data_IF_254428864278
#
_entry.id   IF_254428864278
#
_cell.length_a   1.000
_cell.length_b   1.000
_cell.length_c   1.000
_cell.angle_alpha   90.00
_cell.angle_beta   90.00
_cell.angle_gamma   90.00
#
_symmetry.space_group_name_H-M   'P 1'
#
loop_
_entity.id
_entity.type
_entity.pdbx_description
1 polymer ?
#
# COMPACT_ATOMS: atom_id res chain seq x y z
N UNK A 1 -1.26 -4.57 -29.11
CA UNK A 1 -0.62 -5.03 -27.88
C UNK A 1 -1.22 -4.75 -26.83
N UNK A 2 -1.37 -5.15 -25.56
CA UNK A 2 -2.33 -4.39 -24.30
C UNK A 2 -0.88 -4.28 -23.67
N UNK A 3 -0.75 -3.30 -22.88
CA UNK A 3 0.47 -2.91 -21.93
C UNK A 3 -0.40 -3.55 -20.62
N UNK A 4 0.71 -4.11 -19.70
CA UNK A 4 0.32 -4.89 -18.83
C UNK A 4 0.78 -4.13 -16.70
N UNK A 5 -0.11 -3.74 -16.29
CA UNK A 5 0.32 -3.35 -14.62
C UNK A 5 1.39 -4.23 -14.72
N UNK A 6 2.74 -3.39 -14.30
CA UNK A 6 3.68 -3.76 -13.30
C UNK A 6 4.04 -3.94 -11.98
N UNK A 7 3.57 -2.78 -11.15
CA UNK A 7 3.66 -2.86 -9.94
C UNK A 7 2.47 -1.27 -9.34
N UNK A 8 2.28 -1.24 -8.43
CA UNK A 8 1.69 -0.07 -7.66
C UNK A 8 2.49 0.78 -6.47
N UNK A 9 3.23 1.54 -6.97
CA UNK A 9 4.26 2.33 -5.47
C UNK A 9 3.62 2.94 -4.54
N UNK A 10 4.04 2.76 -3.58
CA UNK A 10 3.83 3.65 -2.39
C UNK A 10 4.58 4.50 -1.96
N UNK A 11 4.55 5.45 -1.99
CA UNK A 11 5.48 6.57 -1.33
C UNK A 11 5.71 6.62 0.45
N UNK A 12 6.10 6.12 1.35
CA UNK A 12 5.81 5.91 2.98
C UNK A 12 7.21 6.52 3.56
N UNK A 13 6.65 6.40 4.73
CA UNK A 13 7.63 7.93 5.58
C UNK A 13 8.17 6.90 6.38
N UNK A 14 7.53 5.54 7.10
CA UNK A 14 8.26 4.22 8.08
C UNK A 14 8.01 3.47 6.90
N UNK A 15 9.15 2.84 6.73
CA UNK A 15 9.02 1.34 5.42
C UNK A 15 9.58 0.40 5.81
N UNK A 16 9.97 0.59 7.71
CA UNK A 16 10.22 -0.88 8.17
C UNK A 16 8.64 -1.19 8.51
N UNK A 17 8.06 -0.31 9.00
CA UNK A 17 6.39 -0.16 9.54
C UNK A 17 5.35 -1.09 7.98
N UNK A 18 5.91 -0.15 6.88
CA UNK A 18 5.01 -0.88 6.00
C UNK A 18 5.66 -2.54 5.38
N UNK A 19 6.94 -2.75 5.48
CA UNK A 19 7.26 -3.93 5.19
C UNK A 19 6.98 -4.72 6.32
N UNK A 20 6.78 -4.55 7.53
CA UNK A 20 6.13 -5.80 8.62
C UNK A 20 4.61 -5.84 8.65
N UNK A 21 3.76 -4.77 7.67
CA UNK A 21 2.32 -4.68 7.32
C UNK A 21 2.02 -5.53 5.88
N UNK A 22 3.34 -5.55 5.09
CA UNK A 22 2.89 -6.13 3.57
C UNK A 22 3.10 -7.70 4.26
N UNK A 23 4.08 -7.92 4.86
CA UNK A 23 4.50 -9.42 5.05
C UNK A 23 3.93 -9.96 6.32
N UNK A 24 3.85 -9.70 7.50
CA UNK A 24 3.11 -10.33 8.18
C UNK A 24 1.53 -9.99 8.27
N UNK A 25 1.25 -9.25 7.81
CA UNK A 25 -0.26 -9.29 8.08
C UNK A 25 -1.07 -9.57 6.56
N UNK A 26 -0.35 -9.40 5.82
CA UNK A 26 -0.64 -9.10 4.24
C UNK A 26 -0.13 -10.74 3.16
N UNK A 27 0.45 -11.64 4.33
CA UNK A 27 1.60 -12.43 3.64
C UNK A 27 2.21 -11.87 2.36
N UNK A 28 2.54 -11.08 1.90
CA UNK A 28 3.54 -10.47 0.70
C UNK A 28 5.01 -11.19 1.39
N UNK A 29 5.91 -10.97 0.21
CA UNK A 29 7.13 -11.66 -0.11
C UNK A 29 8.12 -10.78 -0.63
N UNK A 30 9.23 -10.35 0.22
CA UNK A 30 9.70 -9.02 0.00
C UNK A 30 10.90 -9.77 -1.27
N UNK A 31 10.88 -9.29 -2.84
CA UNK A 31 11.57 -9.68 -3.70
C UNK A 31 13.02 -8.99 -4.14
N UNK A 32 12.82 -7.61 -3.64
CA UNK A 32 13.62 -6.78 -3.59
C UNK A 32 13.91 -5.70 -2.74
N UNK A 33 15.13 -4.96 -1.96
CA UNK A 33 15.09 -4.02 -1.43
C UNK A 33 16.34 -3.58 -1.73
N UNK A 34 16.59 -2.39 -2.19
CA UNK A 34 17.88 -1.40 -2.65
C UNK A 34 17.56 0.37 -2.16
N UNK A 35 18.77 0.54 -1.81
CA UNK A 35 19.31 1.96 -1.76
C UNK A 35 19.98 2.62 -3.10
N UNK A 36 18.77 3.62 -3.75
CA UNK A 36 19.29 3.92 -4.78
C UNK A 36 19.58 5.50 -5.10
N UNK A 37 21.27 5.93 -5.36
CA UNK A 37 21.07 7.17 -5.53
C UNK A 37 21.85 7.51 -7.18
N UNK A 38 22.78 8.37 -7.23
CA UNK A 38 23.05 8.76 -8.43
C UNK A 38 22.41 9.22 -9.63
N UNK A 39 23.46 9.58 -10.52
CA UNK A 39 22.47 10.23 -11.66
C UNK A 39 21.44 9.79 -12.48
N UNK A 40 21.37 8.36 -12.56
CA UNK A 40 20.62 7.62 -13.17
C UNK A 40 18.75 7.74 -12.29
N UNK A 41 18.99 7.66 -11.33
CA UNK A 41 18.10 7.61 -10.38
C UNK A 41 17.35 9.06 -10.19
N UNK A 42 17.95 10.04 -10.41
CA UNK A 42 18.03 11.13 -10.19
C UNK A 42 17.36 11.79 -11.64
N UNK A 43 17.61 11.29 -13.11
CA UNK A 43 17.05 11.01 -14.04
C UNK A 43 15.76 10.52 -14.36
N UNK A 44 15.51 9.65 -13.44
CA UNK A 44 14.51 9.22 -13.62
C UNK A 44 13.36 9.17 -12.76
N UNK A 45 13.46 9.88 -11.92
CA UNK A 45 12.20 10.10 -10.93
C UNK A 45 12.18 12.27 -11.01
N UNK A 46 13.53 12.51 -11.82
CA UNK A 46 13.64 13.85 -11.93
C UNK A 46 13.61 14.96 -10.47
N UNK A 47 14.64 13.96 -9.90
CA UNK A 47 14.84 14.82 -8.18
C UNK A 47 16.14 14.87 -8.08
N UNK A 48 16.91 16.33 -7.93
CA UNK A 48 18.36 15.78 -7.89
C UNK A 48 18.78 15.65 -6.66
N UNK A 49 19.46 15.13 -6.39
CA UNK A 49 20.67 14.28 -5.06
C UNK A 49 19.77 13.15 -4.25
N UNK A 50 18.60 12.56 -5.39
CA UNK A 50 17.83 11.88 -4.59
C UNK A 50 18.54 10.73 -4.18
N UNK A 51 18.42 10.37 -2.67
CA UNK A 51 18.67 8.77 -2.13
C UNK A 51 17.38 8.21 -1.61
N UNK A 52 16.57 7.26 -2.62
CA UNK A 52 15.80 6.37 -2.42
C UNK A 52 15.78 5.27 -1.73
N UNK A 53 15.36 4.18 -0.91
CA UNK A 53 15.23 2.87 -0.28
C UNK A 53 13.83 2.77 -1.31
N UNK A 54 13.73 1.27 -2.19
CA UNK A 54 12.83 1.04 -3.10
C UNK A 54 12.72 -0.98 -2.41
N UNK A 55 11.47 -1.16 -1.99
CA UNK A 55 11.35 -2.80 -1.56
C UNK A 55 10.32 -2.72 -2.36
N UNK A 56 10.32 -3.85 -3.12
CA UNK A 56 9.18 -4.59 -4.01
C UNK A 56 9.09 -5.64 -3.23
N UNK A 57 7.87 -5.78 -3.21
CA UNK A 57 6.40 -7.52 -2.53
C UNK A 57 5.73 -7.88 -3.44
N UNK A 58 5.60 -8.72 -3.55
CA UNK A 58 4.80 -9.94 -4.26
C UNK A 58 3.92 -10.87 -3.43
N UNK A 59 2.60 -10.78 -4.29
CA UNK A 59 1.65 -11.76 -3.45
C UNK A 59 1.59 -12.99 -4.50
N UNK A 60 1.32 -14.09 -3.86
CA UNK A 60 0.60 -15.74 -4.63
C UNK A 60 0.54 -15.37 -6.09
N UNK A 61 -0.35 -14.28 -6.49
CA UNK A 61 -0.84 -14.03 -7.80
C UNK A 61 0.08 -13.30 -8.97
N UNK A 62 1.50 -12.85 -8.12
CA UNK A 62 2.66 -12.25 -8.93
C UNK A 62 1.73 -11.06 -8.78
N UNK A 63 1.33 -10.24 -8.40
CA UNK A 63 0.83 -8.97 -7.94
C UNK A 63 1.97 -8.09 -7.41
N UNK A 64 2.49 -7.11 -7.78
CA UNK A 64 3.68 -6.31 -6.75
C UNK A 64 3.42 -5.35 -6.17
N UNK A 65 3.87 -4.84 -5.00
CA UNK A 65 3.83 -3.53 -4.64
C UNK A 65 5.36 -2.94 -4.64
N UNK A 66 5.64 -1.75 -5.42
CA UNK A 66 6.70 -1.34 -4.52
C UNK A 66 6.82 -0.29 -3.52
N UNK A 67 7.08 -0.32 -2.24
CA UNK A 67 7.56 0.98 -1.15
C UNK A 67 8.68 1.59 -1.56
N UNK A 68 8.21 3.19 -1.56
CA UNK A 68 9.41 3.94 -1.68
C UNK A 68 9.81 4.53 -0.30
N UNK A 69 10.94 4.98 -0.13
CA UNK A 69 11.01 5.98 1.07
C UNK A 69 12.52 6.66 0.66
N UNK A 70 11.99 7.88 0.86
CA UNK A 70 13.02 9.26 0.32
C UNK A 70 14.03 9.53 1.62
N UNK A 71 15.25 9.18 1.52
CA UNK A 71 16.11 9.42 2.39
C UNK A 71 16.60 11.16 2.23
N UNK A 72 16.35 10.98 0.80
CA UNK A 72 16.70 12.51 0.61
C UNK A 72 16.47 12.96 -1.21
N UNK A 73 15.80 14.06 -0.81
CA UNK A 73 15.08 14.98 0.04
C UNK A 73 13.83 14.01 0.10
N UNK A 74 13.54 14.70 1.81
CA UNK A 74 12.39 13.90 2.44
C UNK A 74 11.07 14.15 1.68
N UNK A 75 10.20 13.34 1.71
CA UNK A 75 8.65 13.43 1.47
C UNK A 75 8.31 14.52 1.43
N UNK A 76 7.69 15.19 1.51
CA UNK A 76 6.46 16.51 1.77
C UNK A 76 5.40 15.83 2.60
N UNK A 77 4.98 16.29 3.69
CA UNK A 77 4.08 16.03 4.61
C UNK A 77 2.64 16.18 3.51
N UNK A 78 1.91 15.07 3.46
CA UNK A 78 0.23 15.23 3.23
C UNK A 78 -0.28 15.24 3.99
N UNK A 79 -1.56 15.74 3.11
CA UNK A 79 -2.65 16.34 4.00
C UNK A 79 -3.18 15.29 4.08
N UNK A 80 -4.31 15.01 5.68
CA UNK A 80 -5.41 14.26 5.04
C UNK A 80 -6.59 14.14 4.06
N UNK A 81 -6.50 12.73 3.55
CA UNK A 81 -7.59 12.58 2.28
C UNK A 81 -8.66 11.81 2.82
N UNK A 82 -10.25 12.19 2.03
CA UNK A 82 -10.96 11.21 1.84
C UNK A 82 -10.88 9.92 1.07
N UNK A 83 -11.59 9.11 1.13
CA UNK A 83 -11.88 7.98 0.48
C UNK A 83 -12.37 8.27 -1.31
N UNK A 84 -12.63 9.97 -1.22
CA UNK A 84 -13.13 10.60 -2.62
C UNK A 84 -12.30 11.52 -3.32
N UNK A 85 -11.32 11.84 -2.30
CA UNK A 85 -10.08 12.87 -2.88
C UNK A 85 -9.78 12.32 -4.45
N UNK A 86 -9.22 13.20 -5.49
CA UNK A 86 -8.45 12.81 -6.78
C UNK A 86 -7.41 11.82 -6.52
N UNK A 87 -7.29 10.86 -7.62
CA UNK A 87 -6.11 10.72 -7.18
C UNK A 87 -5.99 8.97 -7.05
N UNK A 88 -5.04 8.88 -7.14
CA UNK A 88 -4.88 6.87 -6.59
C UNK A 88 -5.03 6.97 -5.05
N UNK A 89 -6.33 6.57 -4.11
CA UNK A 89 -6.85 6.50 -2.58
C UNK A 89 -6.38 5.46 -2.26
N UNK A 90 -5.95 4.46 -2.65
CA UNK A 90 -6.17 2.77 -2.10
C UNK A 90 -5.56 2.20 -3.15
N UNK A 91 -5.64 0.95 -2.35
CA UNK A 91 -4.96 -0.54 -2.37
C UNK A 91 -6.33 -1.38 -2.28
N UNK A 92 -6.92 -2.16 -3.04
CA UNK A 92 -7.76 -3.33 -3.12
C UNK A 92 -6.88 -4.87 -2.87
N UNK A 93 -7.33 -5.42 -1.68
CA UNK A 93 -6.75 -6.91 -0.97
C UNK A 93 -7.85 -7.73 -0.98
N UNK A 94 -7.54 -8.74 -1.53
CA UNK A 94 -8.91 -9.77 -1.26
C UNK A 94 -8.28 -10.73 0.21
N UNK A 95 -9.35 -11.29 0.55
CA UNK A 95 -8.91 -11.36 2.01
C UNK A 95 -10.10 -13.05 2.17
N UNK A 96 -9.57 -14.07 2.83
CA UNK A 96 -10.25 -15.57 3.03
C UNK A 96 -11.40 -14.98 4.75
N UNK A 97 -11.22 -14.28 5.27
CA UNK A 97 -11.45 -13.44 7.09
C UNK A 97 -11.69 -12.55 7.07
N UNK A 98 -12.34 -11.16 6.80
CA UNK A 98 -12.61 -10.02 7.07
C UNK A 98 -12.64 -9.78 8.65
N UNK A 99 -13.05 -10.81 8.93
CA UNK A 99 -12.66 -10.42 10.75
C UNK A 99 -11.40 -10.28 11.37
N UNK A 100 -10.62 -11.30 10.64
CA UNK A 100 -9.24 -11.29 11.42
C UNK A 100 -8.28 -10.68 10.84
N UNK A 101 -8.55 -9.65 9.81
CA UNK A 101 -7.46 -9.18 9.13
C UNK A 101 -8.33 -8.19 9.23
N UNK A 102 -9.39 -7.42 9.71
CA UNK A 102 -9.27 -6.11 10.61
C UNK A 102 -9.02 -6.49 11.89
N UNK A 103 -9.02 -7.06 12.25
CA UNK A 103 -8.18 -7.07 14.21
C UNK A 103 -6.84 -6.78 13.94
N UNK A 104 -6.08 -7.80 12.88
CA UNK A 104 -4.42 -7.43 12.46
C UNK A 104 -4.09 -6.26 12.12
N UNK A 105 -5.56 -5.49 11.40
CA UNK A 105 -5.21 -3.68 10.80
C UNK A 105 -5.33 -3.04 12.26
N UNK A 106 -6.16 -3.29 12.73
CA UNK A 106 -6.80 -2.27 14.18
C UNK A 106 -5.20 -2.49 14.72
N UNK A 107 -4.74 -3.38 15.40
CA UNK A 107 -4.02 -4.18 16.45
C UNK A 107 -2.33 -3.34 15.41
N UNK A 108 -2.70 -3.46 14.29
CA UNK A 108 -1.64 -2.20 14.11
C UNK A 108 -1.36 -1.23 13.65
N UNK A 109 -2.59 -0.79 13.99
CA UNK A 109 -2.56 1.00 13.98
C UNK A 109 -3.84 1.42 12.75
N UNK A 110 -4.40 0.71 12.13
CA UNK A 110 -5.41 1.12 10.67
C UNK A 110 -6.82 1.65 12.04
N UNK A 111 -7.80 2.20 11.30
CA UNK A 111 -8.88 2.10 11.64
C UNK A 111 -10.17 2.21 10.40
N UNK A 112 -10.95 1.50 10.62
CA UNK A 112 -11.90 1.38 9.87
C UNK A 112 -12.53 2.55 9.58
N UNK A 113 -13.18 3.01 8.40
CA UNK A 113 -13.98 4.33 8.10
C UNK A 113 -15.48 3.90 8.10
N UNK A 114 -15.89 2.97 7.98
CA UNK A 114 -16.96 2.51 8.85
C UNK A 114 -16.78 0.74 9.42
N UNK A 115 -17.74 0.23 9.83
CA UNK A 115 -17.62 -1.44 9.80
C UNK A 115 -17.89 -2.09 8.45
N UNK A 116 -17.53 -2.92 8.19
CA UNK A 116 -17.47 -3.79 6.28
C UNK A 116 -18.70 -3.73 6.23
N UNK A 117 -19.18 -3.67 4.94
CA UNK A 117 -20.76 -3.90 4.57
C UNK A 117 -20.91 -5.37 3.66
N UNK A 118 -22.21 -5.87 3.81
CA UNK A 118 -22.08 -6.87 2.77
C UNK A 118 -22.64 -6.44 1.76
N UNK A 119 -22.63 -6.97 0.37
CA UNK A 119 -22.73 -6.15 -0.57
C UNK A 119 -24.20 -6.30 -1.25
N UNK A 120 -25.13 -5.82 -2.18
CA UNK A 120 -26.70 -6.00 -2.04
C UNK A 120 -27.04 -7.23 -2.36
N UNK A 121 -26.35 -7.86 -3.31
CA UNK A 121 -26.53 -9.25 -4.00
C UNK A 121 -25.34 -10.57 -3.04
N UNK A 122 -25.34 -9.85 -1.65
CA UNK A 122 -24.68 -10.76 -0.64
C UNK A 122 -23.19 -11.45 -1.47
N UNK A 123 -22.50 -10.94 -2.24
CA UNK A 123 -21.28 -11.63 -2.88
C UNK A 123 -19.84 -11.52 -2.00
N UNK A 124 -19.70 -10.39 -1.97
CA UNK A 124 -18.59 -9.84 -1.31
C UNK A 124 -19.15 -8.69 0.01
N UNK A 125 -18.02 -8.75 0.92
CA UNK A 125 -17.87 -7.93 2.13
C UNK A 125 -16.92 -7.17 1.83
N UNK A 126 -17.12 -5.55 2.36
CA UNK A 126 -16.23 -4.65 1.62
C UNK A 126 -16.16 -3.95 3.26
N UNK A 127 -14.81 -3.35 3.58
CA UNK A 127 -14.50 -2.42 4.54
C UNK A 127 -13.14 -1.79 3.77
N UNK A 128 -13.10 -0.68 4.08
CA UNK A 128 -12.18 0.78 4.08
C UNK A 128 -11.35 0.78 5.32
N UNK A 129 -10.27 0.93 5.08
CA UNK A 129 -9.11 0.84 6.81
C UNK A 129 -8.05 2.30 6.27
N UNK A 130 -7.88 3.04 7.16
CA UNK A 130 -7.45 3.79 7.29
C UNK A 130 -5.91 4.03 7.93
N UNK A 131 -4.89 4.64 7.57
CA UNK A 131 -3.59 4.69 8.21
C UNK A 131 -3.17 5.51 8.14
N UNK A 132 -3.68 6.70 9.10
CA UNK A 132 -2.85 8.49 9.44
C UNK A 132 -3.92 9.35 8.24
N UNK A 133 -5.04 8.86 7.58
CA UNK A 133 -5.86 9.65 6.84
C UNK A 133 -5.07 9.88 5.60
N UNK A 134 -3.51 8.99 5.19
CA UNK A 134 -3.22 9.48 4.00
C UNK A 134 -2.91 8.20 3.08
N UNK A 135 -3.50 7.15 3.92
CA UNK A 135 -3.34 5.62 2.77
C UNK A 135 -4.70 4.85 3.63
N UNK A 136 -5.43 4.28 2.18
CA UNK A 136 -6.74 3.29 2.80
C UNK A 136 -6.42 2.22 1.83
N UNK A 137 -6.36 1.00 2.73
CA UNK A 137 -6.97 -0.25 2.51
C UNK A 137 -8.33 -0.61 1.70
N UNK A 138 -8.51 -0.88 0.83
CA UNK A 138 -9.90 -1.87 0.35
C UNK A 138 -9.93 -3.50 1.68
N UNK A 139 -10.43 -3.52 2.02
CA UNK A 139 -10.58 -5.61 1.97
C UNK A 139 -11.63 -5.85 1.06
N UNK A 140 -11.44 -7.19 0.25
CA UNK A 140 -12.75 -7.39 0.27
C UNK A 140 -12.80 -8.96 0.53
N UNK A 141 -13.89 -9.78 1.08
CA UNK A 141 -14.06 -10.75 1.46
C UNK A 141 -15.08 -11.36 0.48
N UNK A 142 -14.56 -12.20 -0.11
CA UNK A 142 -15.70 -12.94 -1.13
C UNK A 142 -16.71 -14.15 -0.66
N UNK A 143 -17.71 -14.01 -0.39
CA UNK A 143 -18.71 -14.73 0.78
C UNK A 143 -19.57 -15.91 -0.39
#
# INVERSE_FOLDING_TARGET
MANTLRHTGIVVTDIEKHISLWTAIMGFSVISDNLESGSQIESILGIPDVKVRTVKLIDDLKQTIELLYFENPKSPTKEKIGTNSLGITHVAVKTDSMTKLKESLIDFGFHCVNDPVVSPNGSVKVGYFALDGTFFLEIVEVL
#
